data_IF_083110343252
#
_entry.id   IF_083110343252
#
_cell.length_a   1.000
_cell.length_b   1.000
_cell.length_c   1.000
_cell.angle_alpha   90.00
_cell.angle_beta   90.00
_cell.angle_gamma   90.00
#
_symmetry.space_group_name_H-M   'P 1'
#
loop_
_entity.id
_entity.type
_entity.pdbx_description
1 polymer ?
#
# COMPACT_ATOMS: atom_id res chain seq x y z
N UNK A 1 -10.16 -16.64 -27.97
CA UNK A 1 -8.67 -16.74 -27.64
C UNK A 1 -7.99 -16.88 -28.59
N UNK A 2 -6.91 -15.86 -29.15
CA UNK A 2 -6.14 -15.93 -30.29
C UNK A 2 -5.21 -17.51 -30.15
N UNK A 3 -5.41 -18.31 -30.83
CA UNK A 3 -4.80 -19.47 -31.06
C UNK A 3 -3.34 -19.20 -31.01
N UNK A 4 -2.56 -19.57 -30.14
CA UNK A 4 -0.79 -19.40 -30.29
C UNK A 4 0.29 -20.33 -29.92
N UNK A 5 1.52 -20.71 -30.47
CA UNK A 5 1.70 -21.48 -29.63
C UNK A 5 3.16 -21.09 -28.88
N UNK A 6 3.13 -21.45 -27.76
CA UNK A 6 4.44 -20.81 -26.93
C UNK A 6 5.76 -22.10 -26.99
N UNK A 7 6.66 -21.43 -26.50
CA UNK A 7 7.60 -22.42 -26.21
C UNK A 7 7.80 -22.58 -24.79
N UNK A 8 7.74 -23.49 -24.15
CA UNK A 8 7.71 -23.95 -22.89
C UNK A 8 9.07 -24.99 -22.17
N UNK A 9 9.80 -24.18 -21.47
CA UNK A 9 11.02 -24.75 -20.69
C UNK A 9 10.69 -25.56 -19.67
N UNK A 10 10.83 -26.24 -19.73
CA UNK A 10 10.40 -27.55 -18.73
C UNK A 10 11.59 -27.94 -17.75
N UNK A 11 11.88 -27.94 -16.45
CA UNK A 11 12.96 -28.88 -15.80
C UNK A 11 13.18 -27.61 -14.42
N UNK A 12 13.21 -28.47 -13.15
CA UNK A 12 13.37 -27.75 -12.12
C UNK A 12 14.58 -28.52 -11.37
N UNK A 13 15.73 -27.83 -12.01
CA UNK A 13 16.98 -28.64 -11.73
C UNK A 13 17.88 -27.87 -10.40
N UNK A 14 17.73 -28.76 -9.59
CA UNK A 14 18.90 -28.16 -8.08
C UNK A 14 20.04 -27.87 -8.32
N UNK A 15 20.67 -27.46 -9.19
CA UNK A 15 21.87 -27.64 -9.87
C UNK A 15 22.66 -26.81 -8.22
N UNK A 16 23.73 -28.10 -7.84
CA UNK A 16 24.96 -27.77 -6.60
C UNK A 16 24.67 -27.78 -5.67
N UNK A 17 23.13 -28.20 -4.84
CA UNK A 17 22.71 -28.16 -3.97
C UNK A 17 22.36 -30.14 -3.62
N UNK A 18 22.54 -29.80 -2.01
CA UNK A 18 22.39 -31.14 -1.52
C UNK A 18 21.05 -32.00 -1.24
N UNK A 19 20.79 -33.14 -1.27
CA UNK A 19 19.32 -33.38 -1.32
C UNK A 19 18.81 -32.82 0.22
N UNK A 20 19.70 -32.87 0.66
CA UNK A 20 19.51 -32.54 2.56
C UNK A 20 19.25 -30.84 2.77
N UNK A 21 19.71 -30.41 1.97
CA UNK A 21 20.03 -28.53 2.34
C UNK A 21 18.54 -28.66 1.30
N UNK A 22 18.06 -28.89 0.37
CA UNK A 22 17.36 -28.81 -0.38
C UNK A 22 15.91 -29.29 0.25
N UNK A 23 15.72 -29.85 0.76
CA UNK A 23 14.76 -30.86 2.11
C UNK A 23 14.34 -30.15 3.22
N UNK A 24 16.21 -29.45 3.70
CA UNK A 24 15.80 -28.92 5.35
C UNK A 24 15.27 -27.33 4.18
N UNK A 25 15.57 -26.79 3.25
CA UNK A 25 15.03 -25.30 2.90
C UNK A 25 13.91 -25.46 2.25
N UNK A 26 13.07 -26.30 1.78
CA UNK A 26 11.56 -26.36 1.36
C UNK A 26 10.79 -26.51 2.73
N UNK A 27 11.31 -27.45 3.67
CA UNK A 27 10.44 -27.37 5.12
C UNK A 27 10.19 -26.15 5.39
N UNK A 28 11.38 -25.28 5.85
CA UNK A 28 11.99 -24.49 6.23
C UNK A 28 10.71 -23.34 5.96
N UNK A 29 10.74 -23.06 4.64
CA UNK A 29 10.16 -22.25 3.45
C UNK A 29 8.76 -22.51 3.31
N UNK A 30 7.93 -24.06 3.68
CA UNK A 30 6.93 -23.97 3.98
C UNK A 30 6.19 -23.69 5.00
N UNK A 31 6.95 -23.58 6.05
CA UNK A 31 6.75 -23.38 7.47
C UNK A 31 6.17 -22.03 7.77
N UNK A 32 7.32 -20.66 6.82
CA UNK A 32 7.08 -19.67 6.52
C UNK A 32 5.81 -19.04 6.23
N UNK A 33 5.66 -19.75 4.54
CA UNK A 33 4.32 -19.50 3.97
C UNK A 33 3.11 -19.80 4.77
N UNK A 34 2.99 -20.90 5.48
CA UNK A 34 2.02 -21.17 6.52
C UNK A 34 2.00 -20.22 7.49
N UNK A 35 2.95 -19.53 8.37
CA UNK A 35 2.87 -18.31 9.23
C UNK A 35 2.38 -17.15 8.36
N UNK A 36 2.79 -16.94 7.20
CA UNK A 36 2.58 -15.83 6.69
C UNK A 36 0.51 -16.31 5.90
N UNK A 37 0.22 -17.30 5.69
CA UNK A 37 -1.20 -17.82 5.71
C UNK A 37 -1.85 -17.60 6.93
N UNK A 38 -1.86 -17.84 8.18
CA UNK A 38 -1.96 -17.83 9.19
C UNK A 38 -2.57 -16.46 9.37
N UNK A 39 -1.38 -15.46 9.09
CA UNK A 39 -1.74 -14.02 9.29
C UNK A 39 -2.43 -13.81 8.65
N UNK A 40 -2.53 -13.77 7.25
CA UNK A 40 -3.06 -13.20 6.16
C UNK A 40 -4.91 -12.84 6.36
N UNK A 41 -5.08 -14.68 6.95
CA UNK A 41 -6.58 -15.08 7.45
C UNK A 41 -6.75 -14.11 8.39
N UNK A 42 -6.08 -14.26 9.56
CA UNK A 42 -6.44 -13.04 10.51
C UNK A 42 -6.53 -11.86 10.53
N UNK A 43 -5.69 -11.29 9.63
CA UNK A 43 -6.07 -9.88 8.72
C UNK A 43 -7.12 -9.60 7.67
N UNK A 44 -7.86 -10.36 7.30
CA UNK A 44 -8.64 -10.84 6.61
C UNK A 44 -8.14 -10.42 4.88
N UNK A 45 -7.00 -10.36 4.77
CA UNK A 45 -6.15 -10.79 3.59
C UNK A 45 -6.50 -11.84 2.60
N UNK A 46 -6.20 -11.70 1.01
CA UNK A 46 -6.28 -12.77 0.79
C UNK A 46 -4.96 -13.49 0.46
N UNK A 47 -5.14 -14.83 0.42
CA UNK A 47 -3.67 -15.79 0.21
C UNK A 47 -3.57 -16.26 -1.17
N UNK A 48 -2.87 -16.26 -1.75
CA UNK A 48 -2.69 -16.96 -3.27
C UNK A 48 -3.14 -18.33 -3.25
N UNK A 49 -3.99 -18.75 -4.00
CA UNK A 49 -4.94 -20.00 -4.24
C UNK A 49 -3.72 -21.05 -4.50
N UNK A 50 -3.16 -21.21 -5.38
CA UNK A 50 -1.93 -21.66 -5.75
C UNK A 50 -1.01 -22.51 -4.69
N UNK A 51 -0.54 -21.16 -4.11
CA UNK A 51 -0.06 -21.66 -3.15
C UNK A 51 -0.15 -22.41 -1.90
N UNK A 52 -1.67 -22.07 -1.45
CA UNK A 52 -2.66 -22.87 -0.45
C UNK A 52 -2.80 -24.19 -1.06
N UNK A 53 -3.00 -24.62 -2.29
CA UNK A 53 -2.97 -26.08 -2.73
C UNK A 53 -1.76 -26.35 -2.53
N UNK A 54 -0.40 -26.19 -2.87
CA UNK A 54 0.78 -26.83 -2.41
C UNK A 54 1.17 -27.00 -1.19
N UNK A 55 0.30 -26.43 -0.38
CA UNK A 55 0.46 -26.32 1.39
C UNK A 55 -0.41 -27.20 1.31
N UNK A 56 -1.12 -28.39 0.73
CA UNK A 56 -1.78 -29.24 1.70
C UNK A 56 -3.36 -28.86 2.04
N UNK A 57 -3.44 -27.57 1.76
CA UNK A 57 -4.92 -27.04 2.63
C UNK A 57 -6.32 -27.90 2.08
N UNK A 58 -7.07 -29.11 2.04
CA UNK A 58 -7.90 -29.85 1.49
C UNK A 58 -8.99 -28.54 1.50
N UNK A 59 -9.26 -27.32 1.70
CA UNK A 59 -10.31 -26.66 1.59
C UNK A 59 -10.36 -25.54 0.11
N UNK A 60 -9.04 -25.79 -0.71
CA UNK A 60 -8.95 -25.44 -1.77
C UNK A 60 -9.74 -26.48 -3.30
N UNK A 61 -10.19 -27.17 -2.88
CA UNK A 61 -10.67 -28.21 -4.15
C UNK A 61 -12.66 -27.63 -3.83
N UNK A 62 -12.91 -26.99 -3.45
CA UNK A 62 -14.32 -26.45 -3.16
C UNK A 62 -15.09 -25.44 -3.11
N UNK A 63 -14.20 -24.36 -3.22
CA UNK A 63 -14.85 -22.59 -3.36
C UNK A 63 -14.45 -22.76 -4.75
N UNK A 64 -15.88 -22.11 -5.38
CA UNK A 64 -15.91 -21.72 -6.63
C UNK A 64 -14.68 -20.63 -7.16
N UNK A 65 -14.50 -20.93 -8.77
CA UNK A 65 -13.71 -19.97 -9.37
C UNK A 65 -13.28 -18.43 -8.92
N UNK A 66 -14.21 -17.97 -8.77
CA UNK A 66 -14.87 -16.66 -8.62
C UNK A 66 -14.40 -15.79 -7.79
N UNK A 67 -13.48 -16.42 -6.49
CA UNK A 67 -12.93 -15.90 -5.47
C UNK A 67 -11.70 -14.82 -5.71
N UNK A 68 -11.34 -15.13 -7.21
CA UNK A 68 -10.04 -14.27 -7.23
C UNK A 68 -10.40 -12.90 -7.91
N UNK A 69 -11.38 -12.56 -8.46
CA UNK A 69 -11.77 -11.32 -8.33
C UNK A 69 -11.73 -9.66 -7.21
N UNK A 70 -11.11 -9.12 -7.51
CA UNK A 70 -10.99 -7.80 -6.93
C UNK A 70 -12.72 -7.86 -6.07
N UNK A 71 -13.24 -7.70 -5.22
CA UNK A 71 -14.31 -7.01 -5.19
C UNK A 71 -14.28 -5.94 -5.24
N UNK A 72 -14.86 -5.54 -6.31
CA UNK A 72 -14.78 -4.59 -7.28
C UNK A 72 -16.43 -3.57 -6.79
N UNK A 73 -16.54 -2.75 -5.92
CA UNK A 73 -17.69 -2.33 -5.73
C UNK A 73 -18.08 -2.06 -7.14
N UNK A 74 -19.47 -1.91 -7.54
CA UNK A 74 -19.53 -1.14 -8.78
C UNK A 74 -19.46 0.30 -8.89
N UNK A 75 -19.52 1.33 -9.89
CA UNK A 75 -19.65 2.40 -10.19
C UNK A 75 -20.98 2.82 -9.69
N UNK A 76 -20.83 3.92 -9.04
CA UNK A 76 -22.11 4.70 -8.25
C UNK A 76 -23.20 4.75 -9.84
N UNK A 77 -24.40 4.82 -9.22
CA UNK A 77 -25.49 5.19 -9.69
C UNK A 77 -25.32 6.41 -9.83
N UNK A 78 -26.31 6.47 -11.45
CA UNK A 78 -25.66 8.70 -11.45
C UNK A 78 -26.67 9.73 -10.47
N UNK A 79 -27.45 8.80 -9.99
CA UNK A 79 -28.09 9.67 -9.01
C UNK A 79 -27.72 9.29 -6.96
N UNK A 80 -26.83 8.63 -6.97
CA UNK A 80 -26.47 7.61 -5.92
C UNK A 80 -25.07 8.79 -5.60
N UNK A 81 -25.16 9.66 -4.19
CA UNK A 81 -24.51 10.03 -3.66
C UNK A 81 -22.94 8.48 -3.17
N UNK A 82 -21.80 8.64 -3.64
CA UNK A 82 -21.22 7.75 -2.85
C UNK A 82 -20.17 8.12 -1.39
N UNK A 83 -20.58 9.18 -0.88
CA UNK A 83 -20.21 9.49 0.25
C UNK A 83 -21.36 9.81 1.43
N UNK A 84 -22.73 9.39 0.56
CA UNK A 84 -23.83 9.03 2.07
C UNK A 84 -23.19 8.03 2.64
N UNK A 85 -23.42 8.45 4.03
CA UNK A 85 -23.11 7.60 5.16
C UNK A 85 -24.06 7.03 6.01
N UNK A 86 -26.10 7.39 5.28
CA UNK A 86 -26.82 7.33 5.70
C UNK A 86 -26.97 5.82 6.12
N UNK A 87 -26.78 4.53 5.38
CA UNK A 87 -26.56 3.81 5.32
C UNK A 87 -25.02 3.06 5.85
N UNK A 88 -24.55 3.67 7.17
CA UNK A 88 -23.66 3.07 7.93
C UNK A 88 -24.07 2.88 9.24
N UNK A 89 -23.43 1.55 9.25
CA UNK A 89 -23.81 0.67 10.78
C UNK A 89 -24.01 1.22 12.01
N UNK A 90 -25.17 0.85 12.68
CA UNK A 90 -25.17 1.95 13.77
C UNK A 90 -24.14 1.21 15.26
N UNK A 91 -23.87 2.48 15.78
CA UNK A 91 -22.84 2.46 16.62
C UNK A 91 -23.13 0.60 17.42
N UNK A 92 -22.11 -0.10 18.10
CA UNK A 92 -22.75 -1.70 18.25
C UNK A 92 -22.20 -1.37 20.05
N UNK A 93 -22.30 -0.26 20.75
CA UNK A 93 -21.76 0.36 21.92
C UNK A 93 -20.60 -0.75 22.42
N UNK A 94 -19.79 -1.21 22.00
CA UNK A 94 -18.43 -1.88 22.39
C UNK A 94 -17.26 -1.03 22.93
N UNK A 95 -16.89 -1.15 24.29
CA UNK A 95 -15.82 -0.57 24.73
C UNK A 95 -14.66 -0.74 23.90
N UNK A 96 -13.32 -0.17 24.22
CA UNK A 96 -12.08 0.01 24.09
C UNK A 96 -11.62 0.28 24.79
N UNK A 97 -10.55 -0.83 25.43
CA UNK A 97 -9.49 -0.50 26.56
C UNK A 97 -8.18 -1.31 26.05
N UNK A 98 -6.64 -0.22 26.26
CA UNK A 98 -5.44 -0.27 25.94
C UNK A 98 -4.48 -1.14 27.14
N UNK A 99 -4.64 -2.42 26.89
CA UNK A 99 -3.12 -2.70 28.09
C UNK A 99 -2.47 -3.31 26.77
N UNK A 100 -0.94 -2.67 27.25
CA UNK A 100 0.31 -3.16 27.16
C UNK A 100 0.73 -2.32 25.53
N UNK A 101 -0.10 -1.48 25.08
CA UNK A 101 -0.23 -1.05 23.49
C UNK A 101 -1.36 -1.81 22.65
N UNK A 102 -1.38 -2.96 23.33
CA UNK A 102 -2.69 -3.77 22.49
C UNK A 102 -4.60 -3.22 22.71
N UNK A 103 -5.03 -3.16 21.80
CA UNK A 103 -6.11 -2.92 21.96
C UNK A 103 -7.35 -4.28 22.49
N UNK A 104 -8.04 -4.16 23.40
CA UNK A 104 -9.05 -5.06 23.91
C UNK A 104 -10.73 -4.50 23.50
N UNK A 105 -11.28 -4.83 22.88
CA UNK A 105 -12.92 -4.89 22.87
C UNK A 105 -13.23 -5.63 24.14
N UNK A 106 -14.37 -4.82 24.26
CA UNK A 106 -15.38 -5.88 25.48
C UNK A 106 -16.73 -5.05 25.06
N UNK A 107 -17.62 -6.36 25.02
CA UNK A 107 -19.23 -5.61 24.89
C UNK A 107 -20.13 -4.91 25.65
N UNK A 108 -19.45 -5.54 27.11
CA UNK A 108 -19.80 -4.14 28.37
C UNK A 108 -19.33 -4.03 29.60
N UNK A 109 -19.55 -2.88 30.13
CA UNK A 109 -18.97 -2.92 31.49
C UNK A 109 -18.70 -3.60 32.47
N UNK A 110 -19.75 -4.63 32.70
CA UNK A 110 -19.11 -5.31 33.35
C UNK A 110 -18.00 -6.28 32.59
N UNK A 111 -18.46 -6.62 31.54
CA UNK A 111 -17.18 -7.61 31.00
C UNK A 111 -15.91 -7.03 31.20
N UNK A 112 -16.02 -5.65 31.23
CA UNK A 112 -14.27 -4.62 31.18
C UNK A 112 -14.15 -4.87 32.89
N UNK A 113 -15.06 -4.62 33.83
CA UNK A 113 -14.79 -4.81 35.29
C UNK A 113 -14.00 -6.23 35.34
N UNK A 114 -14.72 -7.34 34.79
CA UNK A 114 -14.29 -8.79 35.11
C UNK A 114 -12.70 -8.92 34.02
N UNK A 115 -12.30 -8.01 33.47
CA UNK A 115 -11.40 -8.90 32.52
C UNK A 115 -11.56 -9.62 31.49
N UNK A 116 -12.80 -9.34 30.94
CA UNK A 116 -13.19 -10.71 30.02
C UNK A 116 -13.03 -10.18 28.60
N UNK A 117 -12.27 -10.17 27.81
CA UNK A 117 -12.06 -9.57 26.14
C UNK A 117 -12.90 -10.44 25.26
N UNK A 118 -13.97 -9.70 24.29
CA UNK A 118 -14.60 -10.13 23.41
C UNK A 118 -13.74 -11.13 22.92
N UNK A 119 -13.72 -12.49 22.60
CA UNK A 119 -13.17 -13.33 21.78
C UNK A 119 -13.00 -12.93 20.26
N UNK A 120 -11.97 -12.43 19.77
CA UNK A 120 -11.86 -12.31 18.43
C UNK A 120 -10.54 -12.96 17.78
N UNK A 121 -10.55 -13.52 16.86
CA UNK A 121 -9.30 -14.31 16.17
C UNK A 121 -8.19 -13.21 15.94
N UNK A 122 -7.31 -13.07 17.08
CA UNK A 122 -5.97 -12.69 16.73
C UNK A 122 -5.43 -14.02 17.71
N UNK A 123 -4.15 -13.33 17.47
CA UNK A 123 -2.37 -14.24 17.95
C UNK A 123 -2.06 -13.54 19.11
N UNK A 124 -1.90 -14.07 20.59
CA UNK A 124 -1.25 -13.30 21.38
C UNK A 124 0.01 -12.87 21.24
N UNK A 125 0.71 -12.26 21.97
CA UNK A 125 1.94 -11.33 21.52
C UNK A 125 3.04 -12.12 22.06
N UNK A 126 3.05 -13.81 22.70
CA UNK A 126 3.88 -14.75 23.13
C UNK A 126 4.19 -15.24 21.87
N UNK A 127 2.65 -15.88 21.02
CA UNK A 127 3.03 -16.87 19.68
C UNK A 127 2.89 -15.89 18.49
N UNK A 128 2.48 -14.73 18.65
CA UNK A 128 3.56 -13.56 17.74
C UNK A 128 4.92 -13.73 17.66
N UNK A 129 5.24 -13.79 18.76
CA UNK A 129 6.89 -13.12 19.13
C UNK A 129 7.79 -15.11 18.58
N UNK A 130 7.38 -15.74 19.16
CA UNK A 130 7.63 -17.19 18.63
C UNK A 130 7.71 -17.55 16.95
N UNK A 131 6.31 -16.91 16.46
CA UNK A 131 6.44 -16.95 14.60
C UNK A 131 7.06 -16.50 14.33
N UNK A 132 7.82 -14.44 14.38
CA UNK A 132 8.08 -13.80 13.85
C UNK A 132 10.26 -14.69 14.55
N UNK A 133 10.30 -14.91 15.59
CA UNK A 133 11.60 -16.01 15.82
C UNK A 133 12.24 -17.27 14.82
N UNK A 134 10.87 -17.48 14.45
CA UNK A 134 11.08 -18.37 13.33
C UNK A 134 11.31 -18.16 11.91
N UNK A 135 11.16 -16.97 11.99
CA UNK A 135 11.09 -16.03 10.18
C UNK A 135 12.45 -15.59 10.60
N UNK A 136 12.99 -14.59 11.78
CA UNK A 136 14.05 -14.30 11.74
C UNK A 136 15.19 -15.01 11.57
N UNK A 137 14.65 -16.44 12.17
CA UNK A 137 16.02 -17.58 12.57
C UNK A 137 16.06 -18.24 10.79
N UNK A 138 14.97 -18.14 10.34
CA UNK A 138 15.10 -18.33 8.38
C UNK A 138 16.27 -17.51 7.83
N UNK A 139 15.70 -16.57 7.68
CA UNK A 139 16.40 -15.15 7.09
C UNK A 139 17.58 -15.52 7.51
N UNK A 140 18.02 -15.96 9.06
CA UNK A 140 20.03 -16.45 9.22
C UNK A 140 20.34 -17.27 8.72
N UNK A 141 19.63 -18.10 8.35
CA UNK A 141 19.92 -19.78 7.81
C UNK A 141 21.34 -19.71 6.32
N UNK A 142 22.17 -20.05 6.59
CA UNK A 142 22.81 -19.71 5.51
C UNK A 142 22.50 -20.84 4.07
N UNK A 143 22.48 -22.22 4.42
CA UNK A 143 22.37 -22.82 3.77
C UNK A 143 20.97 -22.88 2.48
N UNK A 144 19.16 -22.52 3.32
CA UNK A 144 18.61 -21.38 2.69
C UNK A 144 19.02 -20.63 2.07
N UNK A 145 19.69 -19.91 2.33
CA UNK A 145 19.48 -18.14 1.84
C UNK A 145 20.44 -18.68 0.27
N UNK A 146 20.88 -19.58 0.56
CA UNK A 146 22.37 -20.06 -0.88
C UNK A 146 21.30 -20.26 -1.71
N UNK A 147 20.35 -21.62 -1.25
CA UNK A 147 19.50 -21.92 -2.00
C UNK A 147 18.53 -21.32 -2.58
N UNK A 148 17.58 -20.41 -1.94
CA UNK A 148 16.80 -19.31 -2.09
C UNK A 148 18.00 -18.42 -3.55
N UNK A 149 19.11 -18.18 -3.33
CA UNK A 149 19.81 -16.84 -4.16
C UNK A 149 19.70 -17.60 -5.82
N UNK A 150 20.47 -19.26 -5.49
CA UNK A 150 20.57 -19.59 -6.66
C UNK A 150 19.35 -19.99 -7.28
N UNK A 151 18.19 -20.48 -6.82
CA UNK A 151 16.66 -20.41 -7.25
C UNK A 151 16.13 -19.19 -8.08
N UNK A 152 16.38 -18.24 -7.67
CA UNK A 152 15.78 -16.84 -8.06
C UNK A 152 16.89 -16.24 -9.13
N UNK A 153 17.96 -16.65 -9.09
CA UNK A 153 18.77 -16.71 -10.36
C UNK A 153 18.87 -17.50 -11.46
N UNK A 154 18.03 -18.85 -11.29
CA UNK A 154 17.54 -19.95 -12.09
C UNK A 154 16.63 -19.30 -12.44
N UNK A 155 15.42 -18.91 -12.25
CA UNK A 155 14.10 -18.00 -12.67
C UNK A 155 14.18 -16.85 -13.14
N UNK A 156 15.06 -16.38 -12.95
CA UNK A 156 15.74 -14.97 -13.95
C UNK A 156 16.05 -15.70 -15.05
N UNK A 157 17.13 -16.04 -15.03
CA UNK A 157 17.53 -17.12 -16.52
C UNK A 157 16.82 -18.00 -17.04
N UNK A 158 16.10 -18.44 -16.43
CA UNK A 158 14.85 -19.19 -17.34
C UNK A 158 13.78 -17.75 -17.94
N UNK A 159 13.61 -16.96 -17.43
CA UNK A 159 12.66 -15.84 -17.50
C UNK A 159 13.42 -15.16 -19.17
N UNK A 160 14.47 -15.10 -19.01
CA UNK A 160 15.40 -14.24 -19.90
C UNK A 160 15.32 -15.52 -21.12
N UNK A 161 15.41 -16.49 -21.01
CA UNK A 161 15.26 -17.18 -21.71
C UNK A 161 13.71 -17.75 -22.65
N UNK A 162 12.57 -17.53 -21.65
CA UNK A 162 11.25 -17.06 -22.42
C UNK A 162 11.23 -16.13 -23.39
N UNK A 163 11.88 -14.71 -22.99
CA UNK A 163 11.75 -13.35 -23.36
C UNK A 163 12.31 -13.89 -25.21
N UNK A 164 13.66 -14.57 -24.80
CA UNK A 164 14.13 -14.61 -26.22
C UNK A 164 13.87 -15.82 -27.05
N UNK A 165 13.02 -16.63 -26.77
CA UNK A 165 11.90 -17.34 -27.74
C UNK A 165 10.60 -16.95 -28.01
N UNK A 166 10.28 -16.29 -27.14
CA UNK A 166 8.32 -15.66 -26.98
C UNK A 166 8.46 -14.62 -27.37
N UNK A 167 9.18 -13.44 -27.68
CA UNK A 167 9.43 -12.08 -27.88
C UNK A 167 8.53 -11.73 -28.79
N UNK A 168 9.20 -12.20 -29.91
CA UNK A 168 8.28 -12.25 -31.29
C UNK A 168 6.68 -12.49 -31.18
N UNK A 169 6.46 -13.71 -30.74
CA UNK A 169 5.04 -14.29 -30.69
C UNK A 169 4.12 -12.93 -29.80
N UNK A 170 4.68 -12.83 -28.71
CA UNK A 170 3.71 -12.09 -27.60
C UNK A 170 4.05 -10.05 -28.54
N UNK A 171 4.97 -10.22 -28.84
CA UNK A 171 4.83 -8.62 -29.94
C UNK A 171 3.70 -8.77 -30.83
N UNK A 172 3.69 -9.76 -31.69
CA UNK A 172 2.61 -9.93 -32.72
C UNK A 172 1.25 -10.18 -31.90
N UNK A 173 1.13 -10.88 -30.66
CA UNK A 173 -0.36 -10.38 -30.22
C UNK A 173 -0.37 -9.32 -29.42
N UNK A 174 0.42 -7.94 -29.40
CA UNK A 174 0.26 -7.00 -28.67
C UNK A 174 -0.49 -6.00 -29.85
N UNK A 175 -0.09 -6.41 -30.86
CA UNK A 175 -0.30 -5.43 -32.39
C UNK A 175 -1.99 -6.18 -32.72
N UNK A 176 -2.04 -7.30 -32.06
CA UNK A 176 -3.11 -8.15 -33.17
C UNK A 176 -4.71 -6.89 -31.64
N UNK A 177 -4.08 -6.62 -30.85
CA UNK A 177 -4.72 -5.45 -30.29
C UNK A 177 -5.08 -4.17 -29.88
N UNK A 178 -5.51 -3.52 -31.39
CA UNK A 178 -5.09 -1.98 -31.62
C UNK A 178 -5.42 -1.06 -30.46
N UNK A 179 -5.93 -1.53 -29.64
CA UNK A 179 -6.75 -0.59 -28.19
C UNK A 179 -6.64 -0.82 -26.95
N UNK A 180 -5.43 -2.23 -26.52
CA UNK A 180 -4.43 -2.30 -25.95
C UNK A 180 -3.41 -1.84 -25.68
N UNK A 181 -2.67 -0.83 -26.01
CA UNK A 181 -1.63 0.10 -25.89
C UNK A 181 -1.15 0.36 -24.17
N UNK A 182 -0.15 0.79 -24.54
CA UNK A 182 0.48 1.32 -23.23
C UNK A 182 0.06 2.64 -22.90
N UNK A 183 -1.02 3.59 -23.49
CA UNK A 183 -2.07 4.47 -23.12
C UNK A 183 -3.14 4.22 -22.74
N UNK A 184 -3.79 2.92 -23.14
CA UNK A 184 -4.84 2.64 -22.87
C UNK A 184 -4.54 1.98 -21.50
N UNK A 185 -4.09 1.08 -21.53
CA UNK A 185 -3.87 0.02 -19.86
C UNK A 185 -4.01 0.85 -18.88
N UNK A 186 -4.39 0.47 -17.79
CA UNK A 186 -4.55 1.32 -16.70
C UNK A 186 -3.49 1.08 -15.93
N UNK A 187 -2.76 2.10 -15.21
CA UNK A 187 -1.66 1.38 -14.41
C UNK A 187 -2.05 2.42 -12.86
N UNK A 188 -2.02 1.99 -11.76
CA UNK A 188 -2.03 2.74 -10.53
C UNK A 188 -0.64 2.85 -10.04
N UNK A 189 -0.61 3.78 -9.35
CA UNK A 189 0.70 4.24 -8.65
C UNK A 189 0.25 3.74 -7.31
N UNK A 190 1.47 2.47 -6.75
CA UNK A 190 1.04 1.42 -5.49
C UNK A 190 1.88 2.59 -4.51
N UNK A 191 3.00 3.28 -4.56
CA UNK A 191 3.23 3.90 -3.35
C UNK A 191 3.40 5.49 -3.60
N UNK A 192 2.40 6.17 -3.33
CA UNK A 192 2.29 7.83 -3.53
C UNK A 192 2.22 8.35 -2.41
N UNK A 193 2.98 9.35 -1.96
CA UNK A 193 2.86 10.52 -0.43
C UNK A 193 1.97 11.57 -0.81
N UNK A 194 0.24 11.33 -0.67
CA UNK A 194 -0.72 12.18 -0.93
C UNK A 194 -0.04 14.06 -0.85
N UNK A 195 1.17 14.40 -0.07
CA UNK A 195 1.82 15.50 0.28
C UNK A 195 2.19 15.95 -0.99
N UNK A 196 3.18 14.80 -1.80
CA UNK A 196 3.97 15.24 -2.82
C UNK A 196 3.13 14.43 -4.00
N UNK A 197 1.63 14.53 -3.95
CA UNK A 197 1.42 13.83 -5.63
C UNK A 197 0.81 15.14 -6.14
N UNK A 198 1.52 16.68 -6.33
CA UNK A 198 1.67 17.52 -6.70
C UNK A 198 2.47 17.62 -7.44
N UNK A 199 2.50 18.44 -8.83
CA UNK A 199 4.42 18.45 -9.37
C UNK A 199 3.91 20.32 -9.19
N UNK A 200 5.15 20.67 -8.60
CA UNK A 200 6.02 21.53 -8.38
C UNK A 200 5.75 22.89 -8.85
N UNK A 201 5.81 22.39 -10.76
CA UNK A 201 5.40 23.76 -11.20
C UNK A 201 3.73 24.06 -11.33
N UNK A 202 3.01 22.98 -10.67
CA UNK A 202 1.51 23.14 -10.57
C UNK A 202 1.26 23.96 -9.80
N UNK A 203 1.62 23.41 -8.18
CA UNK A 203 1.69 24.11 -6.89
C UNK A 203 2.17 25.69 -7.18
N UNK A 204 3.30 26.03 -7.51
CA UNK A 204 4.32 27.10 -7.71
C UNK A 204 2.85 28.14 -8.46
N UNK A 205 1.98 27.82 -9.54
CA UNK A 205 1.13 28.61 -10.06
C UNK A 205 -0.15 28.88 -9.16
N UNK A 206 -0.38 27.82 -8.62
CA UNK A 206 -1.51 27.92 -7.74
C UNK A 206 -1.22 28.78 -6.43
N UNK A 207 0.02 28.76 -5.47
CA UNK A 207 -0.11 29.44 -4.86
C UNK A 207 0.14 31.14 -5.32
N UNK A 208 1.14 31.37 -6.47
CA UNK A 208 1.02 32.90 -6.96
C UNK A 208 -0.38 33.33 -7.28
N UNK A 209 -1.67 32.60 -8.05
CA UNK A 209 -2.69 32.73 -8.55
C UNK A 209 -3.51 32.92 -7.17
N UNK A 210 -3.69 32.18 -5.90
CA UNK A 210 -4.43 32.17 -4.98
C UNK A 210 -4.12 33.81 -4.42
N UNK A 211 -2.83 33.66 -4.11
CA UNK A 211 -2.29 35.21 -3.48
C UNK A 211 -2.95 36.58 -4.60
N UNK A 212 -2.91 36.20 -5.88
CA UNK A 212 -3.42 37.57 -6.46
C UNK A 212 -5.03 37.74 -6.24
N UNK A 213 -5.49 36.37 -6.64
CA UNK A 213 -7.13 36.61 -6.41
C UNK A 213 -7.70 36.68 -4.90
N UNK A 214 -7.05 35.85 -3.80
CA UNK A 214 -7.44 35.75 -2.51
C UNK A 214 -6.50 36.62 -1.07
N UNK A 215 -5.93 37.41 -1.26
CA UNK A 215 -4.93 37.64 -0.64
C UNK A 215 -5.32 38.22 0.88
N UNK A 216 -6.59 38.21 1.10
CA UNK A 216 -7.01 38.60 2.59
C UNK A 216 -8.02 37.49 2.77
N UNK A 217 -7.61 36.36 2.55
CA UNK A 217 -8.18 35.04 3.05
C UNK A 217 -7.24 34.73 4.02
N UNK A 218 -8.10 34.56 5.22
CA UNK A 218 -7.31 33.75 6.72
C UNK A 218 -7.10 32.39 5.86
N UNK A 219 -5.55 32.55 6.37
CA UNK A 219 -5.13 31.12 6.22
C UNK A 219 -4.54 29.86 7.18
N UNK A 220 -4.54 30.84 8.45
CA UNK A 220 -3.56 30.90 9.61
C UNK A 220 -4.19 31.15 10.71
N UNK A 221 -4.34 30.17 12.12
CA UNK A 221 -4.12 31.08 13.07
C UNK A 221 -3.25 30.68 13.45
N UNK A 222 -2.53 32.02 14.91
CA UNK A 222 -1.18 31.97 15.16
C UNK A 222 -1.49 32.68 16.62
N UNK A 223 -1.72 31.73 17.88
CA UNK A 223 -1.69 32.72 19.28
C UNK A 223 -3.48 33.19 19.25
N UNK A 224 -4.27 32.95 18.64
CA UNK A 224 -5.81 33.30 18.61
C UNK A 224 -5.84 34.43 17.64
N UNK A 225 -4.93 35.02 16.75
CA UNK A 225 -4.85 35.63 15.78
C UNK A 225 -5.17 34.98 14.35
N UNK A 226 -5.64 35.57 13.56
CA UNK A 226 -6.22 34.61 12.37
C UNK A 226 -5.29 36.12 11.26
N UNK A 227 -4.23 35.35 10.75
CA UNK A 227 -3.63 35.82 9.93
C UNK A 227 -3.79 35.24 8.42
N UNK A 228 -4.01 36.52 7.35
CA UNK A 228 -3.95 36.59 5.97
C UNK A 228 -3.08 35.47 5.00
N UNK A 229 -3.52 35.39 4.06
CA UNK A 229 -2.78 35.04 3.05
C UNK A 229 -1.29 36.42 2.60
N UNK A 230 -1.76 37.19 2.85
CA UNK A 230 -0.56 38.39 2.36
C UNK A 230 -0.01 38.90 3.60
N UNK A 231 -0.18 38.82 5.08
CA UNK A 231 0.54 38.37 6.01
C UNK A 231 1.14 37.40 6.19
N UNK A 232 0.95 36.66 6.11
CA UNK A 232 1.88 34.96 5.98
C UNK A 232 2.97 35.49 4.75
N UNK A 233 3.07 36.03 4.06
CA UNK A 233 3.95 36.35 2.74
C UNK A 233 4.75 37.85 3.14
N UNK A 234 3.97 38.79 3.96
CA UNK A 234 5.00 39.53 4.84
C UNK A 234 5.99 39.14 5.83
N UNK A 235 5.29 38.60 6.65
CA UNK A 235 6.03 37.56 7.61
C UNK A 235 6.89 36.56 6.89
N UNK A 236 7.21 36.42 5.75
CA UNK A 236 8.20 35.60 4.93
C UNK A 236 9.34 36.51 4.54
N UNK A 237 8.91 37.87 4.36
CA UNK A 237 10.10 38.63 3.51
C UNK A 237 9.84 38.25 2.08
N UNK A 238 9.06 37.70 1.51
CA UNK A 238 9.30 37.25 -0.17
C UNK A 238 7.96 37.38 -0.67
N UNK A 239 8.63 38.53 -2.10
CA UNK A 239 7.49 38.55 -3.05
C UNK A 239 6.95 37.51 -3.36
N UNK A 240 5.54 37.18 -3.78
CA UNK A 240 5.40 35.86 -4.46
C UNK A 240 5.51 35.99 -5.99
N UNK A 241 5.77 36.75 -6.68
CA UNK A 241 6.63 36.98 -7.50
C UNK A 241 7.81 36.48 -7.74
N UNK A 242 8.52 36.67 -7.13
CA UNK A 242 9.99 35.72 -7.12
C UNK A 242 10.32 34.61 -6.28
N UNK A 243 8.86 34.08 -6.17
CA UNK A 243 8.88 32.30 -5.70
C UNK A 243 9.14 31.96 -7.00
N UNK A 244 10.29 30.60 -6.94
CA UNK A 244 10.74 29.81 -8.16
C UNK A 244 10.27 28.56 -7.66
N UNK A 245 10.38 27.72 -8.34
CA UNK A 245 10.48 25.96 -8.36
C UNK A 245 11.61 25.76 -7.03
N UNK A 246 12.57 26.23 -7.62
CA UNK A 246 14.07 25.92 -6.11
C UNK A 246 13.45 26.63 -4.99
N UNK A 247 12.84 27.94 -4.83
CA UNK A 247 12.38 28.02 -3.44
C UNK A 247 11.50 27.84 -2.55
N UNK A 248 10.82 26.55 -3.67
CA UNK A 248 9.71 25.67 -2.63
C UNK A 248 10.34 24.36 -2.33
N UNK A 249 11.49 23.80 -2.51
CA UNK A 249 12.29 22.65 -1.94
C UNK A 249 11.29 20.97 -1.76
N UNK A 250 10.81 20.74 -2.98
CA UNK A 250 9.55 19.71 -2.72
C UNK A 250 10.23 18.63 -3.63
N UNK A 251 11.73 18.08 -2.80
CA UNK A 251 12.12 16.95 -3.68
C UNK A 251 11.77 16.11 -2.70
N UNK A 252 11.69 15.25 -2.91
CA UNK A 252 11.83 13.64 -1.96
C UNK A 252 12.80 12.93 -1.98
N UNK A 253 13.74 13.59 -0.92
CA UNK A 253 14.85 12.55 -0.43
C UNK A 253 14.66 11.91 0.69
N UNK A 254 15.04 10.88 0.06
CA UNK A 254 15.19 9.59 1.02
C UNK A 254 15.75 10.20 2.80
N UNK A 255 16.74 11.00 2.43
CA UNK A 255 17.50 11.28 3.76
C UNK A 255 16.86 12.67 4.55
N UNK A 256 16.11 12.92 3.93
CA UNK A 256 15.39 13.70 5.17
C UNK A 256 14.96 14.19 6.37
N UNK A 257 15.89 13.15 7.01
CA UNK A 257 15.95 13.92 8.79
C UNK A 257 16.81 14.92 9.52
N UNK A 258 16.31 16.50 9.23
CA UNK A 258 16.84 17.30 10.07
C UNK A 258 18.07 17.67 8.76
N UNK A 259 17.98 19.36 9.40
CA UNK A 259 18.70 20.14 8.56
C UNK A 259 18.75 20.51 6.69
N UNK A 260 17.47 20.77 6.01
CA UNK A 260 17.58 21.58 5.11
C UNK A 260 16.61 22.87 5.71
N UNK A 261 16.49 23.74 5.70
CA UNK A 261 15.83 25.19 6.22
C UNK A 261 15.50 26.09 5.35
N UNK A 262 14.14 25.92 5.15
CA UNK A 262 13.44 26.92 5.20
C UNK A 262 12.34 26.54 6.21
N UNK A 263 11.78 27.15 7.28
CA UNK A 263 10.77 27.37 6.46
C UNK A 263 9.59 26.37 5.44
N UNK A 264 10.54 25.10 5.87
CA UNK A 264 10.69 24.43 4.60
C UNK A 264 9.99 23.00 4.60
N UNK A 265 8.85 22.92 5.67
CA UNK A 265 7.25 22.73 4.41
C UNK A 265 6.23 23.74 4.09
N UNK A 266 6.64 24.45 5.33
CA UNK A 266 5.39 25.65 5.16
C UNK A 266 4.30 25.82 4.78
N UNK A 267 3.75 24.85 4.00
CA UNK A 267 3.45 25.19 2.42
C UNK A 267 2.97 23.86 2.11
N UNK A 268 4.40 23.03 2.13
CA UNK A 268 3.87 21.72 1.86
C UNK A 268 1.91 21.19 2.81
N UNK A 269 1.87 22.04 3.65
CA UNK A 269 0.83 21.53 4.24
C UNK A 269 -0.35 23.03 4.56
N UNK A 270 -0.33 23.79 4.38
CA UNK A 270 -0.63 24.94 3.58
C UNK A 270 -2.02 24.77 2.60
N UNK A 271 -1.84 23.41 2.34
CA UNK A 271 -3.09 23.44 1.11
C UNK A 271 -3.31 22.07 1.88
N UNK A 272 -2.60 21.02 2.57
CA UNK A 272 -3.86 20.05 3.17
C UNK A 272 -4.81 20.87 4.06
N UNK A 273 -4.48 22.02 4.59
CA UNK A 273 -5.26 23.13 5.09
C UNK A 273 -6.68 23.40 4.01
N UNK A 274 -6.42 23.44 2.65
CA UNK A 274 -7.90 23.57 1.98
C UNK A 274 -8.27 22.32 1.56
N UNK A 275 -7.81 20.99 1.39
CA UNK A 275 -8.05 19.57 0.85
C UNK A 275 -9.61 19.35 2.17
N UNK A 276 -9.43 20.15 3.22
CA UNK A 276 -10.12 19.74 4.50
C UNK A 276 -11.69 20.85 4.30
N UNK A 277 -11.71 21.77 3.48
CA UNK A 277 -12.89 22.70 3.30
C UNK A 277 -14.03 22.02 2.78
N UNK A 278 -13.38 21.35 1.48
CA UNK A 278 -13.75 21.28 0.21
C UNK A 278 -14.77 19.48 0.06
N UNK A 279 -14.17 19.22 1.40
CA UNK A 279 -15.21 18.00 1.42
C UNK A 279 -16.31 18.40 2.05
N UNK A 280 -16.41 20.05 3.07
CA UNK A 280 -17.28 20.95 3.16
C UNK A 280 -17.60 21.89 1.60
N UNK A 281 -17.91 20.57 0.62
CA UNK A 281 -18.72 21.24 -0.09
C UNK A 281 -20.06 20.57 0.06
N UNK A 282 -20.24 20.40 1.24
CA UNK A 282 -21.36 20.49 2.03
C UNK A 282 -21.76 22.00 2.41
N UNK A 283 -21.91 22.63 1.25
CA UNK A 283 -23.58 23.32 1.46
C UNK A 283 -24.75 22.79 1.25
N UNK A 284 -25.42 22.88 2.40
CA UNK A 284 -25.92 23.64 2.98
C UNK A 284 -25.85 23.46 4.82
#
# INVERSE_FOLDING_TARGET
MPEFQRVTISGDYCAGITLEDYEQAAKSLAKALMIREKYARLAYHRFPRITSQYLGHPRADTAPPEEGLPDFHPPPLPQEDPYCLDDAPPNLDYLVHMQGGILFVYDNKKMLERQEPHSLPYPDLETYTVDMSHILALITDGPTKTYCHRRLNFLESKFSLHEMLNEMSEFKELKSNPHRDFYNVRKVDTHIHAAACMNQKHLLRFIKHTYQTEPDRTVAEKRGRKITLRQVFDSLHMDPYDLTVDSLDVHATLESYHDCACREVLRKQLFLFYLTERSCGLRE
#
